data_IF_822415379033
#
_entry.id   IF_822415379033
#
_cell.length_a   1.000
_cell.length_b   1.000
_cell.length_c   1.000
_cell.angle_alpha   90.00
_cell.angle_beta   90.00
_cell.angle_gamma   90.00
#
_symmetry.space_group_name_H-M   'P 1'
#
loop_
_entity.id
_entity.type
_entity.pdbx_description
1 polymer ?
#
# COMPACT_ATOMS: atom_id res chain seq x y z
N UNK A 1 -5.23 -25.34 22.00
CA UNK A 1 -6.41 -24.51 22.38
C UNK A 1 -7.19 -24.47 20.87
N UNK A 2 -8.33 -24.87 20.41
CA UNK A 2 -9.07 -25.15 19.01
C UNK A 2 -10.03 -23.53 19.11
N UNK A 3 -9.67 -22.33 19.51
CA UNK A 3 -10.13 -21.47 18.65
C UNK A 3 -10.11 -21.18 16.92
N UNK A 4 -11.56 -21.23 16.71
CA UNK A 4 -11.47 -21.25 15.21
C UNK A 4 -11.97 -19.83 14.74
N UNK A 5 -10.77 -19.02 14.48
CA UNK A 5 -10.92 -18.07 14.21
C UNK A 5 -11.17 -17.72 12.57
N UNK A 6 -12.14 -16.42 11.99
CA UNK A 6 -11.97 -16.19 10.25
C UNK A 6 -11.75 -15.19 10.93
N UNK A 7 -10.90 -14.83 9.66
CA UNK A 7 -10.59 -12.87 9.08
C UNK A 7 -10.64 -12.71 7.84
N UNK A 8 -11.49 -10.94 7.36
CA UNK A 8 -11.93 -11.28 6.51
C UNK A 8 -12.22 -9.67 6.21
N UNK A 9 -12.55 -8.69 5.24
CA UNK A 9 -12.95 -9.70 4.18
C UNK A 9 -11.40 -8.76 2.78
N UNK A 10 -11.11 -7.99 3.75
CA UNK A 10 -9.83 -7.03 2.75
C UNK A 10 -8.68 -7.57 2.26
N UNK A 11 -7.87 -7.97 1.77
CA UNK A 11 -7.07 -8.47 1.40
C UNK A 11 -6.27 -7.78 -0.03
N UNK A 12 -4.95 -6.98 0.26
CA UNK A 12 -4.47 -6.58 -1.03
C UNK A 12 -2.76 -6.63 -1.14
N UNK A 13 -2.35 -5.95 -2.26
CA UNK A 13 -0.73 -6.09 -2.27
C UNK A 13 -0.03 -4.90 -1.34
N UNK A 14 0.76 -4.54 -0.45
CA UNK A 14 1.26 -3.38 -0.55
C UNK A 14 2.43 -3.25 -1.58
N UNK A 15 2.93 -2.00 -1.92
CA UNK A 15 4.25 -1.52 -2.69
C UNK A 15 5.23 -0.90 -1.14
N UNK A 16 5.85 -1.24 -0.38
CA UNK A 16 6.53 -0.16 0.69
C UNK A 16 7.58 0.30 -0.04
N UNK A 17 7.65 1.44 -0.27
CA UNK A 17 8.82 2.09 -0.81
C UNK A 17 9.81 2.73 0.05
N UNK A 18 10.48 2.96 -0.37
CA UNK A 18 12.22 3.44 0.43
C UNK A 18 12.04 5.04 -0.35
N UNK A 19 11.52 6.16 0.98
CA UNK A 19 11.65 7.50 0.04
C UNK A 19 13.15 7.77 -0.10
N UNK A 20 12.98 8.21 -1.36
CA UNK A 20 14.68 8.57 -2.06
C UNK A 20 14.17 10.27 -2.59
N UNK A 21 15.28 10.87 -2.00
CA UNK A 21 15.03 12.61 -2.30
C UNK A 21 14.96 13.02 -3.53
N UNK A 22 16.35 12.26 -4.26
CA UNK A 22 16.46 12.31 -5.81
C UNK A 22 15.32 12.09 -6.99
N UNK A 23 15.04 11.22 -6.25
CA UNK A 23 13.77 10.89 -7.20
C UNK A 23 12.31 11.59 -6.84
N UNK A 24 12.16 11.87 -5.75
CA UNK A 24 11.16 12.73 -5.40
C UNK A 24 11.43 14.60 -6.32
N UNK A 25 12.61 14.61 -6.20
CA UNK A 25 12.92 16.08 -6.60
C UNK A 25 12.83 16.11 -7.78
N UNK A 26 13.50 14.97 -8.97
CA UNK A 26 13.30 14.58 -10.13
C UNK A 26 12.09 14.87 -10.81
N UNK A 27 11.12 14.40 -10.21
CA UNK A 27 9.85 14.28 -10.30
C UNK A 27 9.22 15.85 -9.94
N UNK A 28 9.23 16.41 -9.16
CA UNK A 28 8.86 17.43 -8.78
C UNK A 28 9.14 18.48 -9.69
N UNK A 29 10.79 18.46 -10.28
CA UNK A 29 11.14 19.65 -11.55
C UNK A 29 10.23 19.18 -13.18
N UNK A 30 10.15 17.57 -13.00
CA UNK A 30 9.64 16.91 -14.11
C UNK A 30 8.06 17.41 -14.57
N UNK A 31 7.11 17.43 -13.44
CA UNK A 31 6.23 17.75 -13.03
C UNK A 31 5.74 19.12 -12.74
N UNK A 32 6.43 19.85 -12.79
CA UNK A 32 6.24 21.61 -12.22
C UNK A 32 5.95 21.72 -11.09
N UNK A 33 5.77 20.79 -9.91
CA UNK A 33 4.93 20.74 -8.94
C UNK A 33 5.39 22.60 -8.25
N UNK A 34 4.37 23.06 -7.73
CA UNK A 34 4.70 24.14 -6.75
C UNK A 34 4.02 24.11 -5.68
N UNK A 35 4.52 25.28 -4.46
CA UNK A 35 3.88 24.71 -3.62
C UNK A 35 2.75 25.40 -3.14
N UNK A 36 2.15 26.45 -3.92
CA UNK A 36 0.64 26.66 -3.89
C UNK A 36 -0.06 25.81 -4.28
N UNK A 37 0.29 24.96 -5.07
CA UNK A 37 -0.63 23.28 -5.35
C UNK A 37 -1.03 22.14 -3.93
N UNK A 38 -0.25 22.36 -3.32
CA UNK A 38 0.28 21.65 -1.90
C UNK A 38 -1.54 21.47 -1.06
N UNK A 39 -2.05 22.35 -1.19
CA UNK A 39 -3.58 22.24 -0.51
C UNK A 39 -4.84 22.09 -1.57
N UNK A 40 -4.43 21.48 -2.89
CA UNK A 40 -5.61 21.38 -3.45
C UNK A 40 -5.44 19.38 -3.97
N UNK A 41 -6.72 18.99 -2.53
CA UNK A 41 -6.67 17.91 -2.74
C UNK A 41 -7.68 17.10 -3.72
N UNK A 42 -7.64 17.02 -4.97
CA UNK A 42 -8.80 15.81 -6.01
C UNK A 42 -8.17 15.09 -6.24
N UNK A 43 -9.25 14.17 -7.15
CA UNK A 43 -8.94 12.70 -7.60
C UNK A 43 -7.41 12.35 -8.08
N UNK A 44 -7.08 11.59 -7.68
CA UNK A 44 -5.90 11.05 -8.12
C UNK A 44 -5.70 9.86 -9.37
N UNK A 45 -5.44 10.75 -10.37
CA UNK A 45 -6.13 10.73 -12.01
C UNK A 45 -4.39 10.02 -12.52
N UNK A 46 -3.94 10.82 -12.26
CA UNK A 46 -2.10 10.74 -12.86
C UNK A 46 -1.20 10.37 -11.43
N UNK A 47 0.30 10.37 -11.98
CA UNK A 47 1.59 10.03 -10.64
C UNK A 47 1.84 11.31 -10.69
N UNK A 48 1.70 12.27 -10.92
CA UNK A 48 1.51 14.36 -11.02
C UNK A 48 0.50 14.29 -9.89
N UNK A 49 -0.50 13.88 -10.33
CA UNK A 49 -1.77 14.37 -8.43
C UNK A 49 -1.12 13.50 -7.56
N UNK A 50 -0.47 11.85 -7.27
CA UNK A 50 -0.34 10.97 -6.76
C UNK A 50 1.16 11.81 -5.70
N UNK A 51 1.88 12.36 -6.65
CA UNK A 51 2.45 13.14 -5.83
C UNK A 51 2.60 14.62 -5.33
N UNK A 52 1.49 14.96 -5.83
CA UNK A 52 0.88 16.28 -5.30
C UNK A 52 0.10 15.77 -3.83
N UNK A 53 -0.42 14.53 -3.77
CA UNK A 53 -1.00 13.99 -2.64
C UNK A 53 -0.18 13.93 -1.59
N UNK A 54 1.21 13.01 -1.70
CA UNK A 54 2.48 12.47 -1.09
C UNK A 54 2.85 13.62 -0.31
N UNK A 55 2.96 15.08 -1.14
CA UNK A 55 4.27 15.93 -0.90
C UNK A 55 3.18 16.87 0.17
N UNK A 56 1.93 17.22 -0.21
CA UNK A 56 0.55 17.76 0.97
C UNK A 56 0.81 17.11 2.18
N UNK A 57 0.98 15.56 2.43
CA UNK A 57 0.55 14.93 3.77
C UNK A 57 2.75 14.84 4.48
N UNK A 58 3.33 14.65 3.09
CA UNK A 58 4.64 15.30 4.20
C UNK A 58 4.78 16.86 4.75
N UNK A 59 4.07 17.99 4.05
CA UNK A 59 3.85 18.95 4.38
C UNK A 59 3.52 19.38 5.69
N UNK A 60 2.24 18.43 5.90
CA UNK A 60 1.35 18.63 7.32
C UNK A 60 2.11 17.84 8.39
N UNK A 61 2.92 16.53 7.62
CA UNK A 61 3.58 15.50 8.78
C UNK A 61 2.56 14.62 9.28
N UNK A 62 1.68 14.47 8.34
CA UNK A 62 0.53 13.69 8.81
C UNK A 62 0.60 12.44 7.72
N UNK A 63 0.23 11.06 8.31
CA UNK A 63 -0.12 9.96 7.31
C UNK A 63 -1.32 10.11 6.77
N UNK A 64 -1.97 9.40 5.43
CA UNK A 64 -3.50 9.34 4.98
C UNK A 64 -3.26 8.41 4.04
N UNK A 65 -3.89 7.69 3.59
CA UNK A 65 -5.06 7.37 2.76
C UNK A 65 -6.14 7.98 1.64
N UNK A 66 -5.65 7.64 0.04
CA UNK A 66 -6.16 8.13 -0.76
C UNK A 66 -6.56 6.93 -1.82
N UNK A 67 -7.64 7.41 -2.74
CA UNK A 67 -8.09 6.20 -4.15
C UNK A 67 -7.28 6.93 -5.15
N UNK A 68 -6.83 5.71 -5.53
CA UNK A 68 -5.79 5.99 -6.96
C UNK A 68 -7.02 5.09 -7.73
N UNK A 69 -7.25 6.05 -8.78
CA UNK A 69 -8.51 5.34 -9.99
C UNK A 69 -7.67 4.68 -10.74
N UNK A 70 -6.34 4.15 -10.96
CA UNK A 70 -5.54 3.04 -11.61
C UNK A 70 -4.71 2.46 -11.03
N UNK A 71 -4.09 1.25 -10.36
CA UNK A 71 -3.28 0.59 -10.08
C UNK A 71 -1.97 0.64 -10.46
N UNK A 72 -2.03 1.26 -11.61
CA UNK A 72 -1.18 1.23 -13.04
C UNK A 72 -0.34 2.66 -12.53
N UNK A 73 -0.87 3.66 -11.68
CA UNK A 73 -0.27 5.08 -11.54
C UNK A 73 0.83 4.03 -10.36
N UNK A 74 0.19 3.54 -9.27
CA UNK A 74 0.41 2.93 -7.91
C UNK A 74 1.96 2.03 -8.48
N UNK A 75 1.53 1.36 -9.63
CA UNK A 75 2.59 0.55 -9.83
C UNK A 75 3.99 1.45 -10.20
N UNK A 76 3.83 2.04 -11.43
CA UNK A 76 4.59 3.11 -11.76
C UNK A 76 5.49 3.78 -11.18
N UNK A 77 5.23 4.91 -10.25
CA UNK A 77 5.15 5.51 -9.00
C UNK A 77 6.17 4.55 -8.40
N UNK A 78 5.66 3.91 -7.77
CA UNK A 78 6.90 2.39 -6.78
C UNK A 78 8.09 1.91 -7.32
N UNK A 79 7.89 2.09 -8.66
CA UNK A 79 9.17 1.29 -9.90
C UNK A 79 10.29 2.18 -9.39
N UNK A 80 9.76 3.42 -9.09
CA UNK A 80 11.10 4.37 -8.82
C UNK A 80 12.06 4.38 -8.41
N UNK A 81 11.53 3.45 -6.94
CA UNK A 81 12.11 3.41 -6.02
C UNK A 81 12.81 2.23 -5.72
N UNK A 82 13.08 2.00 -4.19
CA UNK A 82 13.66 0.45 -3.55
C UNK A 82 12.23 -0.12 -3.33
N UNK A 83 12.09 -1.00 -3.25
CA UNK A 83 10.50 -1.75 -2.39
C UNK A 83 10.46 -2.96 -2.37
N UNK A 84 9.22 -2.79 -1.61
CA UNK A 84 9.33 -4.40 -0.90
C UNK A 84 7.93 -4.47 -1.07
N UNK A 85 7.49 -5.55 -2.01
CA UNK A 85 5.89 -6.29 -1.71
C UNK A 85 5.68 -7.11 -1.14
N UNK A 86 4.75 -6.66 0.00
CA UNK A 86 3.97 -7.15 1.32
C UNK A 86 2.61 -7.35 1.13
N UNK A 87 2.13 -8.00 1.69
CA UNK A 87 0.45 -7.96 1.79
C UNK A 87 -0.32 -7.11 2.90
N UNK A 88 -0.90 -6.23 2.55
CA UNK A 88 -1.91 -5.28 3.31
C UNK A 88 -3.14 -5.96 3.56
N UNK A 89 -3.82 -4.57 3.66
CA UNK A 89 -5.07 -5.35 4.06
C UNK A 89 -5.19 -5.95 5.82
N UNK A 90 -6.26 -5.46 6.18
CA UNK A 90 -6.07 -5.49 8.29
C UNK A 90 -6.22 -7.32 8.26
N UNK A 91 -7.44 -7.80 7.96
CA UNK A 91 -7.30 -9.57 7.84
C UNK A 91 -6.15 -10.21 8.11
N UNK A 92 -4.95 -10.14 6.57
CA UNK A 92 -4.28 -10.92 6.24
C UNK A 92 -2.97 -10.36 7.09
N UNK A 93 -2.76 -9.16 7.26
CA UNK A 93 -2.20 -8.48 8.27
C UNK A 93 -2.30 -9.10 10.00
N UNK A 94 -3.45 -9.15 10.16
CA UNK A 94 -3.70 -10.07 11.54
C UNK A 94 -3.18 -11.21 11.60
N UNK A 95 -3.70 -11.78 10.52
CA UNK A 95 -3.68 -13.74 10.32
C UNK A 95 -2.06 -13.50 10.77
N UNK A 96 -0.95 -12.79 9.61
CA UNK A 96 0.28 -12.88 9.88
C UNK A 96 1.06 -12.87 11.02
N UNK A 97 0.32 -12.28 11.90
CA UNK A 97 0.60 -11.60 13.78
C UNK A 97 -0.15 -12.63 14.40
N UNK A 98 -1.28 -13.12 14.52
CA UNK A 98 -1.68 -14.34 15.06
C UNK A 98 -1.04 -15.29 14.98
N UNK A 99 -0.40 -15.92 13.54
CA UNK A 99 0.67 -16.92 13.72
C UNK A 99 1.50 -16.82 14.47
N UNK A 100 2.51 -15.81 15.01
CA UNK A 100 2.91 -15.48 15.64
C UNK A 100 3.17 -15.45 16.99
N UNK A 101 1.94 -15.87 17.51
CA UNK A 101 1.43 -15.84 18.59
C UNK A 101 0.92 -17.45 18.75
N UNK A 102 1.19 -18.42 17.54
CA UNK A 102 0.66 -19.54 17.50
C UNK A 102 -1.19 -20.08 17.34
N UNK A 103 -1.58 -19.02 16.54
CA UNK A 103 -2.86 -19.03 16.27
C UNK A 103 -3.18 -19.33 14.86
N UNK A 104 -3.55 -19.92 14.19
CA UNK A 104 -3.83 -20.40 12.72
C UNK A 104 -5.32 -19.79 12.26
N UNK A 105 -5.69 -18.58 11.62
CA UNK A 105 -6.65 -18.15 11.02
C UNK A 105 -7.32 -18.49 9.61
N UNK A 106 -8.36 -18.74 9.42
CA UNK A 106 -8.95 -19.18 7.79
C UNK A 106 -8.91 -17.77 7.44
N UNK A 107 -8.51 -17.34 6.05
CA UNK A 107 -8.92 -16.43 5.48
C UNK A 107 -9.42 -16.62 4.63
N UNK A 108 -10.73 -14.96 4.21
CA UNK A 108 -11.55 -14.53 2.93
C UNK A 108 -10.57 -13.74 2.72
N UNK A 109 -10.51 -14.00 1.14
CA UNK A 109 -9.80 -13.18 0.30
C UNK A 109 -10.45 -13.04 -1.24
N UNK A 110 -10.38 -11.61 -1.37
CA UNK A 110 -10.61 -10.96 -2.12
C UNK A 110 -10.16 -11.02 -3.14
N UNK A 111 -8.98 -11.04 -3.24
CA UNK A 111 -7.69 -10.98 -4.24
C UNK A 111 -6.80 -11.85 -4.17
N UNK A 112 -6.74 -12.72 -5.53
CA UNK A 112 -5.79 -13.90 -5.11
C UNK A 112 -4.63 -13.71 -6.34
N UNK A 113 -3.66 -13.26 -6.37
CA UNK A 113 -2.37 -13.41 -6.96
C UNK A 113 -1.17 -14.16 -6.87
N UNK A 114 -0.22 -14.45 -7.53
CA UNK A 114 0.82 -14.97 -6.84
C UNK A 114 1.64 -14.13 -5.29
N UNK A 115 1.49 -12.65 -5.72
CA UNK A 115 2.07 -12.04 -4.47
C UNK A 115 0.87 -12.58 -3.02
N UNK A 116 -0.21 -12.79 -2.95
CA UNK A 116 -0.67 -13.49 -2.01
C UNK A 116 -0.43 -14.86 -1.58
N UNK A 117 -0.37 -15.56 -2.41
CA UNK A 117 0.02 -17.10 -2.42
C UNK A 117 1.18 -17.32 -1.75
N UNK A 118 2.59 -16.53 -2.18
CA UNK A 118 3.88 -17.04 -1.48
C UNK A 118 3.68 -16.19 -0.04
N UNK A 119 3.02 -14.83 -0.09
CA UNK A 119 3.24 -14.11 1.33
C UNK A 119 1.99 -14.72 2.65
N UNK A 120 1.07 -15.19 2.48
CA UNK A 120 -0.02 -15.79 3.09
C UNK A 120 0.65 -16.61 3.97
N UNK A 121 -0.18 -17.29 5.54
CA UNK A 121 0.55 -18.21 5.52
C UNK A 121 -0.03 -19.50 5.40
N UNK A 122 1.53 -20.39 5.14
CA UNK A 122 1.10 -21.53 4.09
C UNK A 122 0.13 -22.12 4.83
N UNK A 123 -0.38 -22.42 6.53
CA UNK A 123 -0.86 -23.04 7.31
C UNK A 123 -2.37 -22.66 7.37
N UNK A 124 -2.24 -21.24 7.21
CA UNK A 124 -3.83 -20.51 6.62
C UNK A 124 -4.69 -21.46 5.47
N UNK A 125 -5.83 -21.62 6.35
CA UNK A 125 -6.72 -22.12 5.28
C UNK A 125 -7.79 -20.85 4.60
N UNK A 126 -7.95 -20.64 3.28
CA UNK A 126 -8.93 -19.39 2.53
C UNK A 126 -9.20 -20.00 1.18
#
# INVERSE_FOLDING_TARGET
MSERIALGFCNNVDYEIVWNREVVEALVIHYGIRADELSACGAIESERDLLLSILAFMGTGEGGERFVSDSDIIERFAARFRKRVTLGGTSVRAAIAMRKLGYTSALHLITQNDHARRLIPADSPY
#
